data_IF_311502149902
#
_entry.id   IF_311502149902
#
_cell.length_a   1.000
_cell.length_b   1.000
_cell.length_c   1.000
_cell.angle_alpha   90.00
_cell.angle_beta   90.00
_cell.angle_gamma   90.00
#
_symmetry.space_group_name_H-M   'P 1'
#
loop_
_entity.id
_entity.type
_entity.pdbx_description
1 polymer ?
#
# COMPACT_ATOMS: atom_id res chain seq x y z
N UNK A 1 -2.62 14.84 -9.36
CA UNK A 1 -2.69 16.00 -8.96
C UNK A 1 -4.21 15.93 -8.32
N UNK A 2 -3.40 16.13 -6.96
CA UNK A 2 -4.91 16.61 -5.67
C UNK A 2 -5.14 18.03 -5.22
N UNK A 3 -6.37 18.23 -5.24
CA UNK A 3 -6.10 19.67 -4.27
C UNK A 3 -6.66 18.74 -2.29
N UNK A 4 -6.08 19.73 -2.03
CA UNK A 4 -5.75 19.63 -0.55
C UNK A 4 -7.55 20.19 0.23
N UNK A 5 -7.78 21.11 -0.13
CA UNK A 5 -9.26 21.54 -0.01
C UNK A 5 -10.38 21.93 -1.46
N UNK A 6 -10.68 21.33 -1.70
CA UNK A 6 -11.38 20.94 -3.20
C UNK A 6 -12.51 22.27 -3.18
N UNK A 7 -12.96 22.10 -1.83
CA UNK A 7 -14.26 22.89 -1.93
C UNK A 7 -13.93 24.40 -1.84
N UNK A 8 -12.79 25.20 -1.96
CA UNK A 8 -12.61 26.20 -2.02
C UNK A 8 -12.32 26.89 -3.71
N UNK A 9 -12.25 26.16 -4.51
CA UNK A 9 -12.90 26.48 -6.12
C UNK A 9 -14.51 26.94 -6.16
N UNK A 10 -15.35 26.48 -4.66
CA UNK A 10 -16.23 26.82 -5.18
C UNK A 10 -16.28 28.85 -5.08
N UNK A 11 -15.68 28.78 -4.58
CA UNK A 11 -15.22 30.72 -4.73
C UNK A 11 -15.15 31.32 -6.21
N UNK A 12 -14.58 30.38 -7.00
CA UNK A 12 -14.47 30.64 -8.26
C UNK A 12 -15.48 31.16 -8.74
N UNK A 13 -16.82 30.64 -8.23
CA UNK A 13 -18.35 31.57 -8.91
C UNK A 13 -18.10 32.90 -8.04
N UNK A 14 -17.50 33.71 -7.61
CA UNK A 14 -17.58 34.95 -7.05
C UNK A 14 -16.78 35.87 -8.12
N UNK A 15 -15.86 34.99 -9.30
CA UNK A 15 -15.36 36.03 -10.11
C UNK A 15 -16.60 36.32 -11.30
N UNK A 16 -17.22 35.60 -12.19
CA UNK A 16 -18.44 36.15 -12.42
C UNK A 16 -19.01 36.53 -12.38
N UNK A 17 -19.86 36.53 -11.10
CA UNK A 17 -20.45 37.01 -10.45
C UNK A 17 -20.09 38.96 -10.32
N UNK A 18 -19.15 39.10 -10.55
CA UNK A 18 -18.15 40.20 -10.05
C UNK A 18 -18.18 41.03 -11.41
N UNK A 19 -17.75 40.28 -12.44
CA UNK A 19 -17.98 40.63 -13.63
C UNK A 19 -18.92 40.59 -14.11
N UNK A 20 -19.84 39.81 -14.23
CA UNK A 20 -21.44 40.07 -14.72
C UNK A 20 -22.11 41.26 -13.90
N UNK A 21 -21.87 42.14 -12.34
CA UNK A 21 -21.89 43.06 -11.42
C UNK A 21 -21.42 44.24 -11.71
N UNK A 22 -19.68 44.37 -12.48
CA UNK A 22 -19.21 45.15 -13.53
C UNK A 22 -20.01 45.78 -14.66
N UNK A 23 -20.42 44.55 -15.94
CA UNK A 23 -20.97 45.09 -16.94
C UNK A 23 -22.32 45.61 -16.70
N UNK A 24 -23.26 45.26 -15.52
CA UNK A 24 -24.38 45.95 -15.41
C UNK A 24 -24.34 47.50 -14.57
N UNK A 25 -23.19 47.37 -13.94
CA UNK A 25 -22.80 48.87 -13.37
C UNK A 25 -22.50 49.73 -15.05
N UNK A 26 -21.64 49.31 -15.30
CA UNK A 26 -21.37 49.96 -16.96
C UNK A 26 -22.58 50.29 -18.25
N UNK A 27 -23.52 49.04 -18.07
CA UNK A 27 -24.74 49.21 -18.62
C UNK A 27 -26.00 50.19 -18.19
N UNK A 28 -25.86 50.09 -16.72
CA UNK A 28 -26.70 51.42 -16.06
C UNK A 28 -26.33 52.65 -16.08
N UNK A 29 -24.75 52.79 -16.48
CA UNK A 29 -23.92 54.09 -16.02
C UNK A 29 -23.96 54.50 -17.27
N UNK A 30 -24.45 53.60 -18.33
CA UNK A 30 -24.43 54.34 -20.27
C UNK A 30 -25.90 54.51 -19.75
N UNK A 31 -27.24 54.24 -19.45
CA UNK A 31 -28.57 54.52 -19.65
C UNK A 31 -28.59 56.09 -18.66
N UNK A 32 -27.88 56.52 -17.80
CA UNK A 32 -28.20 57.55 -16.99
C UNK A 32 -27.23 58.86 -17.84
N UNK A 33 -25.59 58.09 -18.27
CA UNK A 33 -25.22 59.41 -19.04
C UNK A 33 -26.03 59.83 -20.40
N UNK A 34 -26.54 59.36 -21.19
CA UNK A 34 -27.57 59.27 -22.02
C UNK A 34 -28.86 60.24 -21.91
N UNK A 35 -28.42 61.00 -20.58
CA UNK A 35 -29.55 62.40 -20.19
C UNK A 35 -28.74 63.38 -20.05
N UNK A 36 -27.87 63.47 -20.68
CA UNK A 36 -26.94 64.82 -20.54
C UNK A 36 -26.41 65.03 -22.06
N UNK A 37 -27.28 66.08 -22.88
CA UNK A 37 -26.82 66.29 -23.98
C UNK A 37 -25.84 66.49 -24.78
N UNK A 38 -24.27 66.60 -23.62
CA UNK A 38 -22.91 67.26 -24.12
C UNK A 38 -22.04 65.87 -24.20
N UNK A 39 -22.34 64.39 -24.37
CA UNK A 39 -21.51 63.71 -24.10
C UNK A 39 -20.77 62.78 -25.72
N UNK A 40 -21.66 63.71 -26.82
CA UNK A 40 -21.34 63.29 -28.24
C UNK A 40 -19.75 63.48 -28.32
N UNK A 41 -19.40 64.90 -28.13
CA UNK A 41 -18.18 65.47 -28.13
C UNK A 41 -16.87 64.55 -27.31
N UNK A 42 -17.28 64.32 -26.09
CA UNK A 42 -16.10 63.65 -25.67
C UNK A 42 -16.44 61.84 -25.61
N UNK A 43 -17.08 61.42 -26.35
CA UNK A 43 -17.06 60.35 -27.17
C UNK A 43 -16.14 60.12 -28.07
N UNK A 44 -16.18 61.13 -28.86
CA UNK A 44 -15.18 61.43 -30.16
C UNK A 44 -14.08 61.45 -29.79
N UNK A 45 -13.53 62.28 -28.75
CA UNK A 45 -12.11 62.53 -28.32
C UNK A 45 -11.47 61.43 -27.49
N UNK A 46 -12.27 60.79 -26.87
CA UNK A 46 -11.87 58.82 -26.35
C UNK A 46 -11.92 58.28 -27.33
N UNK A 47 -10.40 58.06 -27.41
CA UNK A 47 -9.84 57.56 -28.74
C UNK A 47 -9.80 55.94 -28.21
N UNK A 48 -10.05 54.61 -28.87
CA UNK A 48 -10.34 53.19 -28.72
C UNK A 48 -9.52 52.82 -27.95
N UNK A 49 -8.03 53.20 -27.32
CA UNK A 49 -7.45 53.21 -26.04
C UNK A 49 -7.30 53.56 -25.21
N UNK A 50 -8.49 54.60 -24.44
CA UNK A 50 -9.20 54.91 -23.60
C UNK A 50 -10.43 53.61 -22.79
N UNK A 51 -10.63 53.66 -24.03
CA UNK A 51 -11.80 51.90 -23.74
C UNK A 51 -10.53 50.56 -22.77
N UNK A 52 -9.50 50.31 -23.64
CA UNK A 52 -8.88 49.69 -23.53
C UNK A 52 -8.10 49.55 -21.70
N UNK A 53 -7.84 51.08 -21.60
CA UNK A 53 -7.02 51.70 -20.03
C UNK A 53 -8.00 51.34 -18.79
N UNK A 54 -9.62 51.67 -19.63
CA UNK A 54 -10.93 51.91 -18.56
C UNK A 54 -10.88 50.21 -18.19
N UNK A 55 -10.68 49.69 -18.79
CA UNK A 55 -10.98 47.48 -18.50
C UNK A 55 -10.01 47.21 -17.87
N UNK A 56 -8.62 47.56 -18.58
CA UNK A 56 -7.39 46.85 -17.94
C UNK A 56 -7.54 46.47 -16.52
N UNK A 57 -7.18 47.53 -15.52
CA UNK A 57 -7.32 47.26 -13.90
C UNK A 57 -8.55 46.35 -13.22
N UNK A 58 -9.74 46.55 -13.87
CA UNK A 58 -10.90 45.43 -13.20
C UNK A 58 -10.45 44.12 -14.07
N UNK A 59 -10.10 44.32 -15.07
CA UNK A 59 -9.22 42.37 -15.78
C UNK A 59 -8.41 41.59 -14.87
N UNK A 60 -7.28 42.70 -15.09
CA UNK A 60 -6.22 42.63 -14.19
C UNK A 60 -6.22 42.04 -12.40
N UNK A 61 -7.91 42.55 -12.33
CA UNK A 61 -8.05 42.25 -10.45
C UNK A 61 -8.23 41.03 -10.56
N UNK A 62 -9.40 40.39 -11.62
CA UNK A 62 -10.24 39.27 -11.61
C UNK A 62 -9.13 38.35 -11.98
N UNK A 63 -8.22 38.29 -12.93
CA UNK A 63 -7.27 37.36 -13.02
C UNK A 63 -6.16 37.16 -11.61
N UNK A 64 -6.16 38.21 -10.88
CA UNK A 64 -5.17 38.08 -9.92
C UNK A 64 -6.41 37.27 -8.59
N UNK A 65 -7.16 37.96 -8.55
CA UNK A 65 -8.74 36.62 -7.64
C UNK A 65 -8.54 35.27 -8.20
N UNK A 66 -8.76 34.99 -9.04
CA UNK A 66 -8.80 33.93 -9.90
C UNK A 66 -7.33 33.29 -9.22
N UNK A 67 -6.71 33.46 -9.47
CA UNK A 67 -4.91 32.91 -9.21
C UNK A 67 -4.70 32.42 -8.00
N UNK A 68 -5.13 34.02 -7.33
CA UNK A 68 -5.51 33.32 -5.28
C UNK A 68 -6.24 32.34 -4.78
N UNK A 69 -7.42 32.34 -5.47
CA UNK A 69 -8.19 31.35 -5.14
C UNK A 69 -8.05 29.94 -5.48
N UNK A 70 -7.44 29.62 -6.78
CA UNK A 70 -6.36 28.95 -7.12
C UNK A 70 -5.27 28.23 -6.04
N UNK A 71 -4.69 29.24 -5.92
CA UNK A 71 -3.62 29.17 -4.78
C UNK A 71 -4.30 28.51 -3.42
N UNK A 72 -5.33 29.33 -2.71
CA UNK A 72 -6.14 28.67 -1.75
C UNK A 72 -6.17 27.48 -1.82
N UNK A 73 -6.63 26.94 -2.98
CA UNK A 73 -7.14 25.08 -3.20
C UNK A 73 -6.05 24.26 -3.17
N UNK A 74 -4.76 24.53 -2.93
CA UNK A 74 -3.26 24.17 -3.08
C UNK A 74 -3.41 22.99 -3.50
N UNK A 75 -3.27 22.98 -4.63
CA UNK A 75 -2.85 22.21 -5.94
C UNK A 75 -1.27 21.30 -5.59
N UNK A 76 -1.47 19.99 -5.36
CA UNK A 76 -0.43 19.38 -4.81
C UNK A 76 -0.23 18.43 -6.00
N UNK A 77 0.74 18.26 -5.79
CA UNK A 77 1.68 16.72 -6.72
C UNK A 77 1.53 16.06 -6.10
N UNK A 78 1.87 14.44 -5.63
CA UNK A 78 2.17 13.24 -5.18
C UNK A 78 2.68 12.86 -6.08
N UNK A 79 4.36 13.03 -5.88
CA UNK A 79 5.17 12.56 -6.98
C UNK A 79 5.58 11.26 -5.70
N UNK A 80 5.33 10.22 -6.07
CA UNK A 80 5.57 9.26 -6.19
C UNK A 80 7.38 8.85 -6.47
N UNK A 81 8.36 9.13 -5.52
CA UNK A 81 9.72 8.54 -5.81
C UNK A 81 9.77 7.77 -5.54
N UNK A 82 10.48 6.49 -6.69
CA UNK A 82 10.74 5.15 -6.51
C UNK A 82 11.86 5.53 -5.66
N UNK A 83 11.24 4.73 -4.36
CA UNK A 83 12.67 4.44 -3.23
C UNK A 83 12.95 2.98 -3.26
N UNK A 84 13.65 2.73 -4.08
CA UNK A 84 14.34 1.09 -4.37
C UNK A 84 14.68 0.67 -3.08
N UNK A 85 13.25 0.26 -2.24
CA UNK A 85 13.88 -0.24 -0.55
C UNK A 85 14.25 -1.65 -0.91
N UNK A 86 15.45 -2.03 -1.46
CA UNK A 86 16.05 -3.24 -1.90
C UNK A 86 15.57 -4.37 0.05
N UNK A 87 14.65 -5.23 0.25
CA UNK A 87 14.15 -5.79 1.21
C UNK A 87 14.48 -7.27 0.75
N UNK A 88 14.86 -8.46 1.92
CA UNK A 88 15.30 -9.52 1.53
C UNK A 88 14.54 -10.18 3.04
N UNK A 89 13.42 -11.23 2.77
CA UNK A 89 12.93 -12.27 3.80
C UNK A 89 14.07 -13.66 3.41
N UNK A 90 14.13 -13.53 4.77
CA UNK A 90 14.92 -15.31 4.49
C UNK A 90 14.39 -15.95 5.22
N UNK A 91 13.68 -16.70 5.10
CA UNK A 91 12.91 -18.02 5.92
C UNK A 91 13.36 -19.34 5.76
N UNK A 92 13.51 -19.73 6.89
CA UNK A 92 14.63 -20.54 7.25
C UNK A 92 13.25 -21.66 8.07
N UNK A 93 14.00 -23.31 7.05
CA UNK A 93 12.94 -24.06 8.09
C UNK A 93 14.25 -24.47 9.49
N UNK A 94 13.80 -24.63 10.90
CA UNK A 94 14.32 -25.27 11.84
C UNK A 94 13.00 -26.27 12.45
N UNK A 95 12.62 -27.29 11.80
CA UNK A 95 12.07 -28.52 11.91
C UNK A 95 13.16 -29.36 11.98
N UNK A 96 12.66 -30.59 13.13
CA UNK A 96 13.30 -31.50 13.67
C UNK A 96 14.59 -32.09 12.10
N UNK A 97 14.04 -32.14 11.19
CA UNK A 97 14.44 -33.14 9.88
C UNK A 97 15.67 -32.20 9.49
N UNK A 98 16.05 -30.55 10.12
CA UNK A 98 17.56 -29.95 10.08
C UNK A 98 18.15 -30.59 11.25
N UNK A 99 18.02 -31.57 11.95
CA UNK A 99 18.94 -32.36 12.36
C UNK A 99 19.78 -33.30 11.94
N UNK A 100 19.78 -33.36 10.93
CA UNK A 100 20.45 -34.53 10.26
C UNK A 100 21.53 -33.87 10.09
N UNK A 101 22.85 -35.15 9.70
CA UNK A 101 24.21 -35.06 9.98
C UNK A 101 24.80 -35.25 8.47
N UNK A 102 23.30 -34.84 7.15
CA UNK A 102 24.48 -35.20 5.71
C UNK A 102 24.93 -33.93 5.24
N UNK A 103 24.80 -33.16 5.73
CA UNK A 103 25.82 -31.55 5.54
C UNK A 103 26.13 -31.62 7.14
N UNK A 104 27.50 -31.57 7.28
CA UNK A 104 28.50 -31.26 8.48
C UNK A 104 28.22 -29.75 8.61
N UNK A 105 27.99 -29.93 10.19
CA UNK A 105 27.83 -30.67 11.31
C UNK A 105 26.85 -30.99 11.48
N UNK A 106 25.50 -30.11 11.07
CA UNK A 106 24.07 -30.17 10.64
C UNK A 106 23.63 -29.17 9.66
N UNK A 107 22.38 -29.97 9.43
CA UNK A 107 22.04 -29.26 8.31
C UNK A 107 21.10 -27.97 8.74
N UNK A 108 20.99 -27.48 9.94
CA UNK A 108 20.46 -26.25 10.59
C UNK A 108 21.46 -25.51 11.01
N UNK A 109 23.24 -25.99 11.01
CA UNK A 109 24.12 -25.39 11.46
C UNK A 109 24.99 -24.97 9.92
N UNK A 110 24.85 -25.86 9.09
CA UNK A 110 25.14 -25.49 7.50
C UNK A 110 24.25 -24.23 7.40
N UNK A 111 22.99 -24.23 7.42
CA UNK A 111 21.95 -23.01 6.95
C UNK A 111 21.76 -21.95 8.08
N UNK A 112 22.68 -22.24 9.23
CA UNK A 112 22.57 -21.00 9.93
C UNK A 112 23.72 -20.39 9.54
N UNK A 113 25.39 -21.28 9.50
CA UNK A 113 26.05 -20.61 8.65
C UNK A 113 26.11 -19.87 7.13
N UNK A 114 25.27 -20.29 6.45
CA UNK A 114 25.17 -20.02 4.91
C UNK A 114 24.43 -18.71 4.65
N UNK A 115 23.14 -18.39 5.73
CA UNK A 115 22.56 -17.34 6.15
C UNK A 115 23.58 -16.42 6.47
N UNK A 116 24.27 -16.41 7.92
CA UNK A 116 25.10 -15.48 8.21
C UNK A 116 26.33 -14.88 7.12
N UNK A 117 26.59 -15.77 6.15
CA UNK A 117 27.33 -15.59 5.14
C UNK A 117 26.49 -14.80 3.82
N UNK A 118 25.39 -15.26 3.36
CA UNK A 118 24.75 -14.35 3.24
C UNK A 118 23.94 -13.09 3.80
N UNK A 119 23.96 -12.73 4.93
CA UNK A 119 24.06 -11.48 5.54
C UNK A 119 25.23 -11.06 4.94
N UNK A 120 26.14 -10.88 5.58
CA UNK A 120 27.10 -10.50 4.71
C UNK A 120 27.57 -10.06 3.83
N UNK A 121 27.38 -10.81 2.91
CA UNK A 121 27.79 -10.40 1.87
C UNK A 121 26.66 -9.31 0.47
N UNK A 122 25.74 -9.42 1.38
CA UNK A 122 24.46 -8.17 0.94
C UNK A 122 25.12 -6.39 1.44
N UNK A 123 25.11 -5.57 0.59
CA UNK A 123 24.95 -3.83 0.66
C UNK A 123 24.51 -3.64 1.66
N UNK A 124 25.17 -2.36 2.07
CA UNK A 124 24.38 -2.08 3.23
C UNK A 124 23.52 -1.68 3.15
N UNK A 125 22.68 -1.05 1.97
CA UNK A 125 21.24 -0.35 2.04
C UNK A 125 20.33 -1.35 2.02
N UNK A 126 20.39 -2.75 1.50
CA UNK A 126 19.67 -3.52 2.06
C UNK A 126 19.44 -3.99 3.71
N UNK A 127 17.63 -4.31 3.35
CA UNK A 127 17.33 -4.55 4.58
C UNK A 127 17.08 -6.12 4.90
N UNK A 128 17.42 -6.88 5.46
CA UNK A 128 17.00 -8.09 5.45
C UNK A 128 15.93 -8.47 7.27
N UNK A 129 15.16 -9.40 6.99
CA UNK A 129 13.99 -9.99 7.44
C UNK A 129 14.28 -11.51 7.87
N UNK A 130 13.96 -12.17 9.06
CA UNK A 130 14.44 -13.27 8.91
C UNK A 130 12.89 -14.09 9.65
N UNK A 131 12.38 -14.74 9.12
CA UNK A 131 11.64 -16.33 9.73
C UNK A 131 12.01 -17.44 9.78
N UNK A 132 11.43 -17.66 10.80
CA UNK A 132 12.05 -19.43 11.14
C UNK A 132 10.41 -19.71 10.79
N UNK A 133 10.12 -21.56 10.23
CA UNK A 133 9.57 -22.05 9.89
C UNK A 133 9.51 -23.35 10.83
N UNK A 134 8.82 -24.49 11.21
CA UNK A 134 8.45 -25.81 11.49
C UNK A 134 7.00 -26.27 11.66
N UNK A 135 6.68 -25.83 12.77
CA UNK A 135 5.11 -26.36 13.07
C UNK A 135 4.43 -25.28 12.66
N UNK A 136 4.67 -24.26 13.04
CA UNK A 136 4.23 -23.33 13.12
C UNK A 136 5.30 -22.03 12.37
N UNK A 137 5.14 -21.01 11.82
CA UNK A 137 5.96 -20.10 11.44
C UNK A 137 5.99 -18.62 12.44
N UNK A 138 7.24 -17.91 12.41
CA UNK A 138 7.10 -16.71 13.60
C UNK A 138 8.42 -15.90 12.41
N UNK A 139 8.12 -14.34 12.87
CA UNK A 139 9.07 -12.98 12.45
C UNK A 139 9.85 -13.25 13.61
N UNK A 140 11.21 -13.87 13.60
CA UNK A 140 12.42 -14.10 14.28
C UNK A 140 13.21 -12.43 14.58
N UNK A 141 13.40 -11.72 13.07
CA UNK A 141 14.18 -10.65 13.50
C UNK A 141 12.89 -9.73 11.90
N UNK A 142 12.71 -8.69 12.70
CA UNK A 142 12.16 -7.78 11.81
C UNK A 142 12.88 -7.12 10.76
N UNK A 143 12.81 -6.46 9.33
CA UNK A 143 13.69 -6.17 8.61
C UNK A 143 14.71 -4.99 8.91
N UNK A 144 15.83 -5.37 9.13
CA UNK A 144 16.71 -4.51 9.79
C UNK A 144 17.88 -4.28 8.72
N UNK A 145 19.05 -3.32 9.00
CA UNK A 145 19.96 -3.26 8.44
C UNK A 145 21.04 -3.71 9.37
N UNK A 146 20.79 -3.43 10.30
CA UNK A 146 21.60 -4.11 11.50
C UNK A 146 22.27 -5.66 11.37
N UNK A 147 23.41 -5.47 10.80
CA UNK A 147 23.71 -7.52 10.85
C UNK A 147 24.19 -7.64 12.42
N UNK A 148 24.44 -7.32 13.32
CA UNK A 148 24.60 -7.77 14.38
C UNK A 148 23.25 -8.81 15.18
N UNK A 149 22.18 -7.82 14.68
CA UNK A 149 20.94 -8.04 15.13
C UNK A 149 20.57 -9.34 14.65
N UNK A 150 20.50 -9.53 12.69
CA UNK A 150 20.35 -10.63 12.35
C UNK A 150 20.82 -12.00 12.63
N UNK A 151 22.41 -11.70 12.99
CA UNK A 151 23.44 -12.58 13.27
C UNK A 151 22.95 -13.41 14.55
N UNK A 152 22.65 -12.75 15.21
CA UNK A 152 22.37 -12.95 16.63
C UNK A 152 20.89 -13.58 16.50
N UNK A 153 20.06 -13.11 15.64
CA UNK A 153 18.79 -14.36 15.55
C UNK A 153 19.04 -15.50 14.73
N UNK A 154 19.99 -15.06 13.99
CA UNK A 154 20.50 -16.92 13.21
C UNK A 154 20.70 -17.63 14.58
N UNK A 155 21.81 -16.99 15.04
CA UNK A 155 22.36 -17.83 16.59
C UNK A 155 20.63 -18.61 17.18
N UNK A 156 20.70 -18.42 17.31
CA UNK A 156 18.90 -18.57 18.31
C UNK A 156 17.64 -19.13 17.70
N UNK A 157 18.38 -20.05 16.52
CA UNK A 157 17.43 -21.29 16.09
C UNK A 157 17.10 -22.22 16.85
N UNK A 158 16.29 -22.64 17.45
CA UNK A 158 15.68 -23.74 18.32
C UNK A 158 15.01 -25.08 16.85
N UNK A 159 15.09 -26.24 17.20
CA UNK A 159 14.72 -27.44 16.46
C UNK A 159 13.21 -27.17 16.76
N UNK A 160 12.39 -27.20 16.19
CA UNK A 160 11.09 -27.34 16.62
C UNK A 160 10.25 -28.71 15.56
N UNK A 161 9.10 -29.30 16.31
CA UNK A 161 8.43 -30.46 15.76
C UNK A 161 7.44 -29.70 14.04
N UNK A 162 7.43 -30.91 13.30
CA UNK A 162 6.88 -30.76 11.82
C UNK A 162 7.11 -29.54 11.32
N UNK A 163 6.37 -29.37 10.08
CA UNK A 163 7.16 -28.59 8.56
C UNK A 163 5.78 -27.99 7.99
N UNK A 164 5.64 -27.05 8.42
CA UNK A 164 4.52 -26.15 7.71
C UNK A 164 5.34 -24.64 7.17
N UNK A 165 5.25 -25.42 6.11
CA UNK A 165 6.13 -24.64 4.88
C UNK A 165 4.90 -23.23 4.25
N UNK A 166 4.05 -23.88 4.27
CA UNK A 166 2.65 -22.45 3.82
C UNK A 166 3.04 -21.49 4.69
N UNK A 167 2.31 -21.99 5.93
CA UNK A 167 2.94 -20.65 6.53
C UNK A 167 4.01 -19.98 6.65
N UNK A 168 5.26 -20.30 6.79
CA UNK A 168 6.67 -19.33 6.40
C UNK A 168 6.21 -18.54 5.37
N UNK A 169 5.86 -19.31 4.02
CA UNK A 169 5.86 -18.11 2.83
C UNK A 169 4.89 -17.27 3.26
N UNK A 170 4.00 -17.40 3.96
CA UNK A 170 2.59 -16.14 4.32
C UNK A 170 2.98 -15.27 5.08
N UNK A 171 4.01 -16.30 6.40
CA UNK A 171 4.48 -14.78 7.18
C UNK A 171 5.24 -13.83 6.47
N UNK A 172 6.38 -14.84 5.41
CA UNK A 172 7.48 -13.82 4.71
C UNK A 172 6.88 -12.88 3.75
N UNK A 173 5.97 -13.42 3.15
CA UNK A 173 5.31 -11.85 2.44
C UNK A 173 4.35 -11.11 3.16
N UNK A 174 3.66 -11.54 4.05
CA UNK A 174 3.11 -10.24 5.22
C UNK A 174 3.99 -9.42 6.06
N UNK A 175 5.37 -9.77 6.04
CA UNK A 175 6.79 -9.30 6.10
C UNK A 175 7.11 -8.49 5.44
N UNK A 176 7.55 -8.82 4.12
CA UNK A 176 7.67 -8.20 3.11
C UNK A 176 6.72 -7.12 2.07
N UNK A 177 4.99 -7.06 2.42
CA UNK A 177 4.10 -6.55 1.58
C UNK A 177 3.31 -6.23 3.08
N UNK A 178 3.52 -5.39 3.89
CA UNK A 178 2.31 -4.97 4.85
C UNK A 178 1.40 -4.19 4.65
N UNK A 179 1.48 -3.48 3.72
CA UNK A 179 0.00 -2.89 2.70
C UNK A 179 -0.94 -3.81 2.28
N UNK A 180 -0.32 -4.80 2.00
CA UNK A 180 -1.13 -5.46 1.30
C UNK A 180 -1.96 -6.81 2.57
N UNK A 181 -2.46 -5.93 3.51
CA UNK A 181 -3.14 -6.66 4.57
C UNK A 181 -3.15 -8.37 4.71
N UNK A 182 -2.04 -8.84 4.45
CA UNK A 182 -2.25 -10.24 4.42
C UNK A 182 -2.49 -11.08 5.39
N UNK A 183 -3.43 -11.73 5.39
CA UNK A 183 -4.29 -12.51 6.98
C UNK A 183 -3.47 -13.56 7.23
N UNK A 184 -2.43 -13.19 8.65
CA UNK A 184 -1.31 -14.01 8.96
C UNK A 184 -2.41 -14.97 9.66
N UNK A 185 -3.61 -15.09 10.61
CA UNK A 185 -4.34 -15.35 11.06
C UNK A 185 -5.44 -16.36 10.41
N UNK A 186 -5.59 -16.61 9.46
CA UNK A 186 -6.25 -17.68 8.62
C UNK A 186 -5.16 -18.69 8.26
N UNK A 187 -3.96 -18.25 7.79
CA UNK A 187 -2.82 -18.82 7.88
C UNK A 187 -2.47 -19.91 9.05
N UNK A 188 -2.92 -19.65 9.92
CA UNK A 188 -1.68 -19.57 11.67
C UNK A 188 -2.03 -20.60 12.23
N UNK A 189 -3.20 -21.36 12.60
CA UNK A 189 -4.06 -22.13 13.85
C UNK A 189 -5.02 -22.82 13.52
N UNK A 190 -5.64 -23.19 12.44
CA UNK A 190 -6.83 -23.93 12.53
C UNK A 190 -7.86 -24.91 10.83
N UNK A 191 -6.67 -24.40 9.72
CA UNK A 191 -6.71 -24.67 8.82
C UNK A 191 -6.12 -26.27 8.27
N UNK A 192 -5.18 -26.33 8.94
CA UNK A 192 -4.02 -27.61 8.86
C UNK A 192 -4.30 -28.47 10.04
N UNK A 193 -4.88 -28.11 11.27
CA UNK A 193 -5.49 -28.97 11.84
C UNK A 193 -6.81 -30.05 11.70
N UNK A 194 -7.76 -29.43 11.12
CA UNK A 194 -9.35 -29.88 11.09
C UNK A 194 -9.25 -30.69 9.73
N UNK A 195 -7.94 -31.14 8.88
CA UNK A 195 -7.59 -32.26 7.81
C UNK A 195 -6.95 -33.20 8.54
N UNK A 196 -6.96 -33.62 9.58
CA UNK A 196 -6.22 -35.17 9.87
C UNK A 196 -7.17 -36.13 9.34
N UNK A 197 -7.05 -36.23 7.90
CA UNK A 197 -7.01 -37.38 7.51
C UNK A 197 -5.94 -38.07 7.91
N UNK A 198 -5.67 -39.60 8.42
CA UNK A 198 -5.01 -40.39 8.86
C UNK A 198 -3.77 -40.73 7.96
N UNK A 199 -2.77 -40.42 7.66
CA UNK A 199 -1.34 -40.36 6.54
C UNK A 199 -1.58 -41.75 7.04
N UNK A 200 -1.86 -42.76 6.10
CA UNK A 200 -2.05 -44.14 5.88
C UNK A 200 -0.67 -44.03 5.00
N UNK A 201 0.41 -45.12 5.20
CA UNK A 201 1.62 -45.22 5.11
C UNK A 201 1.08 -46.13 3.49
N UNK A 202 2.03 -46.08 2.85
CA UNK A 202 1.84 -46.34 1.03
C UNK A 202 2.29 -48.36 1.40
N UNK A 203 2.51 -49.12 2.63
CA UNK A 203 3.13 -49.42 2.35
C UNK A 203 1.47 -50.84 3.10
N UNK A 204 0.58 -49.69 3.59
CA UNK A 204 -0.68 -50.61 4.15
C UNK A 204 -1.20 -51.36 2.99
N UNK A 205 -1.60 -52.53 2.95
CA UNK A 205 -2.47 -53.48 2.07
C UNK A 205 -3.63 -52.75 2.46
N UNK A 206 -4.60 -52.03 1.12
CA UNK A 206 -6.17 -51.95 1.16
C UNK A 206 -6.87 -53.34 1.42
N UNK A 207 -7.16 -52.85 2.57
CA UNK A 207 -8.38 -53.51 3.03
C UNK A 207 -9.18 -53.50 2.41
N UNK A 208 -9.66 -54.89 1.96
CA UNK A 208 -10.70 -55.42 0.71
C UNK A 208 -11.80 -55.00 1.81
N UNK A 209 -12.75 -54.42 1.01
CA UNK A 209 -14.15 -53.74 1.41
C UNK A 209 -14.96 -54.44 2.33
N UNK A 210 -15.23 -54.73 3.59
CA UNK A 210 -16.04 -55.59 4.61
C UNK A 210 -17.30 -55.75 3.64
N UNK A 211 -17.20 -56.82 3.25
CA UNK A 211 -18.91 -57.51 3.02
C UNK A 211 -19.76 -56.88 4.26
N UNK A 212 -20.92 -55.77 3.19
CA UNK A 212 -21.70 -55.38 4.22
C UNK A 212 -22.61 -56.86 4.84
N UNK A 213 -22.38 -57.12 6.27
CA UNK A 213 -23.51 -57.98 6.89
C UNK A 213 -24.62 -57.90 6.81
N UNK A 214 -25.06 -58.96 6.01
CA UNK A 214 -27.26 -58.67 6.24
C UNK A 214 -27.62 -58.16 7.31
N UNK A 215 -27.70 -57.32 8.04
CA UNK A 215 -28.68 -57.23 9.30
C UNK A 215 -29.83 -58.40 8.90
N UNK A 216 -30.24 -58.95 9.71
CA UNK A 216 -31.31 -60.45 10.03
C UNK A 216 -31.81 -59.40 11.19
N UNK A 217 -33.16 -59.17 10.88
CA UNK A 217 -34.01 -58.45 11.47
C UNK A 217 -34.88 -59.44 12.58
N UNK A 218 -34.35 -58.78 14.77
CA UNK A 218 -34.68 -59.76 15.33
C UNK A 218 -36.01 -59.72 15.77
N UNK A 219 -36.33 -61.22 15.54
CA UNK A 219 -37.16 -62.21 15.48
C UNK A 219 -37.74 -63.83 14.95
N UNK A 220 -36.96 -64.04 14.82
CA UNK A 220 -36.46 -65.58 14.24
C UNK A 220 -36.08 -66.80 15.05
N UNK A 221 -36.42 -67.65 15.87
CA UNK A 221 -35.75 -68.37 16.40
C UNK A 221 -34.96 -69.29 15.82
#
# INVERSE_FOLDING_TARGET
MTFLWPQMLWLLAAVPVLAGGYVLLLRRRKKFAVRYSDLAMVREALGPGQRLRRHLPPLLFLIAMALAIFGIARPTAVVTLPSEQRQIILAIDVSLSMRASDVQPSRLAAAQAAAKAFVQEQPADVRIGIVSFAGTAALVQPPTRDRDDLIAAIDRFELQRHTAIGSGIIVALATLFPDEQIEVESAGFNSFSSDRGRSKSLDQPSKEPKKQAKLVPPGSY
#
